data_IF_123147518642
#
_entry.id   IF_123147518642
#
_cell.length_a   1.000
_cell.length_b   1.000
_cell.length_c   1.000
_cell.angle_alpha   90.00
_cell.angle_beta   90.00
_cell.angle_gamma   90.00
#
_symmetry.space_group_name_H-M   'P 1'
#
loop_
_entity.id
_entity.type
_entity.pdbx_description
1 polymer ?
#
# COMPACT_ATOMS: atom_id res chain seq x y z
N UNK A 1 -14.76 6.91 7.47
CA UNK A 1 -15.08 8.31 8.60
C UNK A 1 -13.83 8.80 7.75
N UNK A 2 -12.83 8.96 7.61
CA UNK A 2 -11.51 10.36 7.34
C UNK A 2 -12.09 10.66 5.47
N UNK A 3 -13.24 9.51 4.51
CA UNK A 3 -13.18 10.34 3.73
C UNK A 3 -14.75 10.91 3.62
N UNK A 4 -15.65 10.92 5.06
CA UNK A 4 -17.15 11.28 4.77
C UNK A 4 -16.92 12.85 4.34
N UNK A 5 -17.60 13.65 3.29
CA UNK A 5 -17.79 14.46 2.81
C UNK A 5 -16.59 14.95 1.94
N UNK A 6 -15.64 13.26 1.28
CA UNK A 6 -15.13 13.94 0.72
C UNK A 6 -15.44 15.27 -0.54
N UNK A 7 -16.28 15.00 -1.25
CA UNK A 7 -16.72 15.56 -2.53
C UNK A 7 -16.51 17.80 -2.07
N UNK A 8 -16.88 17.64 -0.47
CA UNK A 8 -16.95 19.05 -0.16
C UNK A 8 -15.30 19.77 0.10
N UNK A 9 -14.54 18.72 0.79
CA UNK A 9 -13.56 19.17 0.88
C UNK A 9 -11.91 19.14 -0.31
N UNK A 10 -12.28 17.87 -1.03
CA UNK A 10 -11.20 18.01 -2.19
C UNK A 10 -10.12 18.37 -2.78
N UNK A 11 -11.35 20.09 -3.17
CA UNK A 11 -10.52 21.01 -3.69
C UNK A 11 -9.73 21.64 -2.44
N UNK A 12 -9.93 21.43 -1.87
CA UNK A 12 -9.14 22.10 -1.01
C UNK A 12 -7.60 21.43 -0.41
N UNK A 13 -7.61 20.16 -1.00
CA UNK A 13 -6.14 19.51 -0.49
C UNK A 13 -4.91 20.08 -1.20
N UNK A 14 -4.19 20.30 -0.13
CA UNK A 14 -2.89 20.76 -0.32
C UNK A 14 -1.75 19.74 -0.31
N UNK A 15 -0.49 20.07 -0.12
CA UNK A 15 0.18 19.40 -0.10
C UNK A 15 0.48 19.32 1.30
N UNK A 16 0.36 20.43 1.64
CA UNK A 16 0.27 20.42 3.35
C UNK A 16 -0.53 19.11 3.84
N UNK A 17 -1.93 19.25 4.05
CA UNK A 17 -3.00 18.45 4.49
C UNK A 17 -2.90 16.99 4.06
N UNK A 18 -2.68 17.19 2.74
CA UNK A 18 -2.43 15.72 2.04
C UNK A 18 -1.27 14.81 2.77
N UNK A 19 -0.46 15.40 2.89
CA UNK A 19 1.03 14.73 4.22
C UNK A 19 0.18 14.03 5.34
N UNK A 20 -0.45 15.09 5.98
CA UNK A 20 -1.08 14.56 7.29
C UNK A 20 -1.96 13.63 7.15
N UNK A 21 -2.96 13.45 6.24
CA UNK A 21 -3.63 12.58 5.80
C UNK A 21 -3.40 11.19 4.93
N UNK A 22 -2.20 11.49 4.57
CA UNK A 22 -1.53 9.78 4.36
C UNK A 22 -0.53 9.52 5.46
N UNK A 23 -0.35 10.23 6.49
CA UNK A 23 0.10 10.20 7.81
C UNK A 23 -0.80 9.08 8.19
N UNK A 24 -1.99 9.60 8.69
CA UNK A 24 -2.86 8.72 9.20
C UNK A 24 -3.37 7.45 8.45
N UNK A 25 -3.07 7.85 7.41
CA UNK A 25 -3.46 6.00 6.63
C UNK A 25 -2.24 5.47 6.84
N UNK A 26 -1.55 5.80 6.86
CA UNK A 26 -0.31 4.98 6.88
C UNK A 26 -0.45 4.42 8.74
N UNK A 27 -0.37 5.05 9.07
CA UNK A 27 -1.21 3.86 10.82
C UNK A 27 -1.67 3.29 11.16
N UNK A 28 -2.90 3.66 10.10
CA UNK A 28 -3.50 2.15 10.52
C UNK A 28 -3.11 1.19 9.37
N UNK A 29 -2.79 1.49 8.39
CA UNK A 29 -2.48 0.32 6.88
C UNK A 29 -0.98 -0.37 8.06
N UNK A 30 -0.07 -0.01 8.47
CA UNK A 30 0.74 -0.65 9.47
C UNK A 30 0.33 -1.16 10.24
N UNK A 31 -0.44 -0.92 11.00
CA UNK A 31 -1.33 -2.23 11.82
C UNK A 31 -2.07 -3.25 11.45
N UNK A 32 -2.81 -3.05 9.76
CA UNK A 32 -3.25 -3.80 9.42
C UNK A 32 -2.57 -5.03 8.95
N UNK A 33 -1.23 -4.25 8.61
CA UNK A 33 -0.12 -5.51 7.93
C UNK A 33 0.61 -5.99 8.96
N UNK A 34 0.40 -5.47 9.74
CA UNK A 34 1.57 -6.06 11.52
C UNK A 34 3.09 -4.85 10.81
N UNK A 35 3.50 -4.43 10.28
CA UNK A 35 4.04 -4.02 10.07
C UNK A 35 5.38 -2.64 11.14
N UNK A 36 6.48 -2.93 10.92
CA UNK A 36 7.19 -1.78 11.91
C UNK A 36 6.99 -0.40 11.25
N UNK A 37 7.21 0.44 12.20
CA UNK A 37 6.93 2.02 12.22
C UNK A 37 8.07 2.55 11.09
N UNK A 38 8.48 1.88 10.90
CA UNK A 38 9.77 2.14 10.06
C UNK A 38 9.68 2.15 8.70
N UNK A 39 8.50 0.93 8.45
CA UNK A 39 8.05 1.08 6.96
C UNK A 39 7.65 2.63 6.13
N UNK A 40 8.01 3.02 5.44
CA UNK A 40 7.26 4.10 4.61
C UNK A 40 5.72 4.17 4.51
N UNK A 41 5.43 5.09 4.58
CA UNK A 41 3.93 5.57 4.40
C UNK A 41 3.65 4.80 3.44
N UNK A 42 4.11 5.10 1.87
CA UNK A 42 3.54 4.71 0.86
C UNK A 42 3.37 3.34 0.46
N UNK A 43 4.96 2.59 1.20
CA UNK A 43 5.12 1.17 1.22
C UNK A 43 4.03 0.43 2.30
N UNK A 44 3.23 1.04 3.25
CA UNK A 44 2.88 0.11 3.81
C UNK A 44 1.86 0.62 3.79
N UNK A 45 0.95 1.71 2.72
CA UNK A 45 -0.84 1.17 2.07
C UNK A 45 -0.38 0.73 1.13
N UNK A 46 0.51 1.05 -0.02
CA UNK A 46 0.55 -0.35 -0.60
C UNK A 46 0.49 -1.83 -0.07
N UNK A 47 1.21 -2.14 0.41
CA UNK A 47 0.88 -3.25 1.44
C UNK A 47 0.20 -4.06 1.63
N UNK A 48 -0.88 -2.82 2.68
CA UNK A 48 -2.05 -2.79 3.34
C UNK A 48 -3.08 -3.27 1.61
N UNK A 49 -2.78 -2.97 0.60
CA UNK A 49 -3.60 -2.92 -0.51
C UNK A 49 -4.98 -1.68 -0.61
N UNK A 50 -4.92 -0.92 0.31
CA UNK A 50 -5.89 0.14 0.10
C UNK A 50 -5.30 1.46 -0.78
N UNK A 51 -6.11 1.61 -1.63
CA UNK A 51 -5.92 2.93 -2.38
C UNK A 51 -5.79 4.48 -1.49
N UNK A 52 -4.86 4.79 -1.69
CA UNK A 52 -4.32 6.17 -0.73
C UNK A 52 -5.47 7.12 -0.86
N UNK A 53 -5.66 7.64 0.66
CA UNK A 53 -6.87 8.52 0.62
C UNK A 53 -6.87 9.84 -0.07
N UNK A 54 -6.11 10.21 -0.60
CA UNK A 54 -6.34 11.71 -1.35
C UNK A 54 -6.54 11.14 -3.13
N UNK A 55 -6.38 9.77 -3.66
CA UNK A 55 -6.83 9.72 -4.53
C UNK A 55 -8.09 8.73 -4.75
N UNK A 56 -8.92 7.92 -3.09
CA UNK A 56 -10.03 7.53 -2.97
C UNK A 56 -11.17 8.95 -2.32
N UNK A 57 -10.52 9.92 -2.28
CA UNK A 57 -11.56 11.15 -2.27
C UNK A 57 -11.40 12.05 -3.52
N UNK A 58 -10.80 11.49 -4.63
CA UNK A 58 -10.68 12.25 -5.75
C UNK A 58 -12.04 11.65 -6.19
N UNK A 59 -12.14 10.15 -5.81
CA UNK A 59 -12.96 8.84 -6.89
C UNK A 59 -14.68 9.22 -6.62
N UNK A 60 -14.42 9.80 -4.92
CA UNK A 60 -15.53 9.78 -4.22
C UNK A 60 -16.36 11.25 -5.05
N UNK A 61 -15.59 12.13 -5.03
CA UNK A 61 -15.81 13.62 -5.67
C UNK A 61 -16.67 13.79 -7.03
N UNK A 62 -15.63 12.93 -7.94
CA UNK A 62 -15.83 12.95 -9.14
C UNK A 62 -16.96 11.74 -9.45
N UNK A 63 -17.41 10.86 -8.69
CA UNK A 63 -18.85 10.43 -8.65
C UNK A 63 -19.67 11.24 -8.09
N UNK A 64 -19.87 11.42 -6.97
CA UNK A 64 -20.49 12.60 -6.77
C UNK A 64 -21.50 13.72 -7.76
N UNK A 65 -20.18 14.38 -8.31
CA UNK A 65 -20.51 15.63 -9.68
C UNK A 65 -21.04 14.72 -10.56
N UNK A 66 -20.93 13.34 -10.79
CA UNK A 66 -21.63 12.55 -12.31
C UNK A 66 -22.85 12.32 -11.80
N UNK A 67 -23.00 12.03 -10.63
CA UNK A 67 -24.08 12.00 -9.66
C UNK A 67 -25.33 13.32 -10.05
N UNK A 68 -24.48 14.24 -9.80
CA UNK A 68 -25.13 15.81 -9.81
C UNK A 68 -25.62 16.22 -11.08
N UNK A 69 -24.65 15.48 -12.49
CA UNK A 69 -25.09 15.81 -13.61
C UNK A 69 -25.90 15.48 -14.22
N UNK A 70 -26.33 14.20 -13.67
CA UNK A 70 -27.49 12.78 -14.07
C UNK A 70 -28.86 13.26 -13.77
N UNK A 71 -28.62 14.45 -11.94
CA UNK A 71 -29.81 14.30 -11.54
C UNK A 71 -30.19 16.12 -12.28
N UNK A 72 -29.32 16.70 -13.00
CA UNK A 72 -29.63 18.01 -13.07
C UNK A 72 -30.60 18.02 -14.76
N UNK A 73 -30.06 16.91 -15.33
CA UNK A 73 -30.86 16.36 -16.69
C UNK A 73 -32.24 15.64 -16.21
N UNK A 74 -32.28 15.02 -15.04
CA UNK A 74 -33.96 14.44 -14.36
C UNK A 74 -33.75 12.87 -14.58
N UNK A 75 -32.37 12.60 -14.99
CA UNK A 75 -31.42 11.13 -14.89
C UNK A 75 -31.84 10.61 -13.93
N UNK A 76 -32.28 9.56 -13.50
CA UNK A 76 -31.26 8.50 -12.24
C UNK A 76 -30.49 7.30 -12.79
N UNK A 77 -29.42 7.27 -12.59
CA UNK A 77 -28.95 6.21 -13.15
C UNK A 77 -29.02 4.98 -12.79
N UNK A 78 -29.19 4.14 -13.30
CA UNK A 78 -29.61 2.86 -12.70
C UNK A 78 -28.20 2.11 -11.60
N UNK A 79 -28.42 1.29 -10.84
CA UNK A 79 -27.13 1.03 -10.29
C UNK A 79 -26.06 -0.19 -10.37
N UNK A 80 -26.19 -0.32 -11.60
CA UNK A 80 -25.29 -0.87 -12.71
C UNK A 80 -24.74 0.97 -13.00
N UNK A 81 -25.21 1.11 -13.98
CA UNK A 81 -24.35 2.99 -14.43
C UNK A 81 -23.49 3.15 -13.59
N UNK A 82 -24.16 3.31 -12.05
CA UNK A 82 -23.78 3.88 -11.29
C UNK A 82 -22.20 3.15 -10.55
N UNK A 83 -22.47 2.21 -10.56
CA UNK A 83 -21.37 1.20 -10.20
C UNK A 83 -20.37 1.24 -11.47
N UNK A 84 -20.86 0.98 -12.79
CA UNK A 84 -19.48 0.73 -13.55
C UNK A 84 -18.76 2.25 -13.68
N UNK A 85 -19.58 3.76 -13.85
CA UNK A 85 -18.83 4.45 -13.29
C UNK A 85 -17.75 4.45 -12.32
N UNK A 86 -18.04 4.09 -11.05
CA UNK A 86 -17.51 4.67 -10.02
C UNK A 86 -16.22 2.99 -10.28
N UNK A 87 -16.20 2.16 -10.91
CA UNK A 87 -15.42 1.29 -11.46
C UNK A 87 -14.66 2.23 -12.15
N UNK A 88 -14.71 2.57 -13.07
CA UNK A 88 -13.93 3.24 -13.90
C UNK A 88 -13.30 4.32 -13.62
N UNK A 89 -13.65 5.17 -12.58
CA UNK A 89 -12.86 6.27 -11.94
C UNK A 89 -12.50 5.10 -10.75
N UNK A 90 -11.92 4.35 -10.37
CA UNK A 90 -11.25 3.62 -8.99
C UNK A 90 -10.13 2.64 -10.37
N UNK A 91 -10.30 2.66 -11.05
CA UNK A 91 -9.57 2.01 -12.35
C UNK A 91 -7.99 3.12 -12.38
N UNK A 92 -8.87 4.15 -12.94
CA UNK A 92 -8.18 5.49 -13.35
C UNK A 92 -7.31 6.22 -11.70
N UNK A 93 -7.66 5.83 -11.00
CA UNK A 93 -7.20 5.92 -9.62
C UNK A 93 -6.01 5.02 -9.26
N UNK A 94 -6.22 3.91 -9.69
CA UNK A 94 -5.00 3.16 -9.32
C UNK A 94 -4.00 2.71 -10.63
N UNK A 95 -4.56 3.24 -11.47
CA UNK A 95 -3.38 3.93 -12.80
C UNK A 95 -2.30 4.88 -12.33
N UNK A 96 -3.02 5.97 -11.39
CA UNK A 96 -2.57 7.57 -11.10
C UNK A 96 -1.68 6.84 -10.02
N UNK A 97 -1.89 6.11 -9.36
CA UNK A 97 -1.16 5.58 -8.31
C UNK A 97 -0.13 4.36 -8.48
N UNK A 98 -0.43 3.64 -9.60
CA UNK A 98 0.91 2.71 -10.35
C UNK A 98 2.39 3.87 -10.43
N UNK A 99 1.82 4.70 -11.31
CA UNK A 99 2.77 5.78 -11.54
C UNK A 99 3.54 6.44 -10.63
N UNK A 100 2.66 6.65 -9.42
CA UNK A 100 3.10 7.74 -8.49
C UNK A 100 4.15 6.74 -7.81
N UNK A 101 3.69 5.65 -7.25
CA UNK A 101 4.57 4.61 -6.48
C UNK A 101 5.77 4.11 -7.40
N UNK A 102 5.66 4.16 -8.53
CA UNK A 102 6.68 3.57 -9.51
C UNK A 102 7.99 4.30 -9.39
N UNK A 103 7.66 6.23 -9.77
CA UNK A 103 8.07 7.09 -9.47
C UNK A 103 9.12 7.03 -8.48
N UNK A 104 8.54 6.25 -6.96
CA UNK A 104 8.39 6.97 -5.91
C UNK A 104 10.43 6.55 -5.21
N UNK A 105 10.99 7.57 -4.18
CA UNK A 105 12.07 7.10 -3.95
C UNK A 105 12.02 5.85 -2.62
N UNK A 106 11.12 5.60 -2.09
CA UNK A 106 10.71 4.74 -0.89
C UNK A 106 10.27 3.11 -1.16
N UNK A 107 10.70 2.40 -0.41
CA UNK A 107 9.85 0.91 -0.26
C UNK A 107 10.21 0.21 -1.10
N UNK A 108 11.63 0.56 -1.83
CA UNK A 108 11.97 -0.45 -3.46
C UNK A 108 11.24 -1.46 -3.62
N UNK A 109 11.81 -2.36 -2.62
CA UNK A 109 11.20 -3.69 -2.80
C UNK A 109 9.64 -4.00 -2.81
N UNK A 110 9.06 -3.28 -1.85
CA UNK A 110 7.79 -3.41 -1.88
C UNK A 110 7.12 -3.25 -3.57
N UNK A 111 7.81 -2.05 -3.79
CA UNK A 111 7.08 -1.67 -5.19
C UNK A 111 7.59 -2.53 -6.30
N UNK A 112 8.80 -3.05 -6.27
CA UNK A 112 8.96 -4.25 -7.11
C UNK A 112 8.13 -5.03 -6.77
N UNK A 113 8.15 -6.02 -6.12
CA UNK A 113 6.88 -6.97 -5.33
C UNK A 113 5.45 -6.63 -6.14
N UNK A 114 4.83 -5.68 -5.48
CA UNK A 114 3.52 -5.57 -5.64
C UNK A 114 3.04 -4.55 -7.06
N UNK A 115 4.04 -3.64 -7.12
CA UNK A 115 3.60 -2.62 -8.74
C UNK A 115 3.18 -3.82 -9.63
N UNK A 116 4.08 -4.76 -10.14
CA UNK A 116 3.34 -5.65 -11.04
C UNK A 116 2.15 -6.45 -11.06
N UNK A 117 1.45 -6.40 -10.05
CA UNK A 117 0.35 -6.78 -10.05
C UNK A 117 -0.17 -6.28 -8.69
N UNK A 118 -0.60 -4.67 -9.10
CA UNK A 118 -1.22 -3.90 -8.55
C UNK A 118 -2.63 -3.64 -7.98
N UNK A 119 -3.38 -4.24 -9.41
CA UNK A 119 -4.64 -4.49 -9.44
C UNK A 119 -5.45 -5.47 -8.91
N UNK A 120 -4.52 -7.02 -9.21
CA UNK A 120 -5.04 -8.09 -8.51
C UNK A 120 -4.66 -8.03 -7.09
N UNK A 121 -3.72 -7.42 -6.99
CA UNK A 121 -3.77 -7.39 -5.12
C UNK A 121 -4.54 -6.23 -4.45
N UNK A 122 -4.49 -5.32 -4.59
CA UNK A 122 -5.93 -4.55 -4.60
C UNK A 122 -6.81 -5.57 -4.49
N UNK A 123 -7.52 -5.77 -5.35
CA UNK A 123 -8.85 -6.90 -5.56
C UNK A 123 -8.74 -8.12 -4.79
N UNK A 124 -7.90 -8.25 -4.21
CA UNK A 124 -7.76 -9.87 -3.29
C UNK A 124 -8.89 -9.90 -2.18
N UNK A 125 -9.69 -10.68 -2.29
CA UNK A 125 -10.51 -10.50 -1.30
C UNK A 125 -10.24 -11.54 -0.12
N UNK A 126 -9.16 -12.46 -0.46
CA UNK A 126 -8.19 -12.87 1.05
C UNK A 126 -7.02 -12.78 1.08
N UNK A 127 -5.97 -12.87 1.70
CA UNK A 127 -4.67 -12.76 2.00
C UNK A 127 -4.32 -11.84 3.16
N UNK A 128 -4.80 -12.00 4.18
CA UNK A 128 -4.12 -11.09 5.38
C UNK A 128 -2.65 -11.04 5.43
N UNK A 129 -1.62 -10.24 5.44
CA UNK A 129 -0.40 -10.56 5.52
C UNK A 129 0.01 -10.69 6.69
N UNK A 130 0.67 -12.08 6.88
CA UNK A 130 1.25 -12.44 8.32
C UNK A 130 2.39 -11.61 8.56
N UNK A 131 2.77 -11.37 9.97
CA UNK A 131 3.94 -10.54 10.27
C UNK A 131 5.05 -10.82 9.65
N UNK A 132 5.10 -11.94 9.03
CA UNK A 132 6.63 -12.82 8.58
C UNK A 132 6.55 -11.90 7.11
N UNK A 133 5.47 -12.31 6.33
CA UNK A 133 5.52 -12.06 5.00
C UNK A 133 5.51 -10.46 4.55
N UNK A 134 4.83 -9.93 5.65
CA UNK A 134 4.94 -8.21 5.34
C UNK A 134 6.60 -7.67 5.70
N UNK A 135 6.95 -8.07 6.50
CA UNK A 135 8.81 -7.98 6.57
C UNK A 135 9.54 -8.42 4.94
N UNK A 136 9.38 -9.80 4.87
CA UNK A 136 10.00 -10.03 3.81
C UNK A 136 9.36 -9.32 2.29
N UNK A 137 8.43 -8.68 2.12
CA UNK A 137 7.67 -7.63 1.39
C UNK A 137 8.32 -6.42 1.55
N UNK A 138 8.03 -5.78 2.57
CA UNK A 138 9.05 -4.15 2.99
C UNK A 138 10.23 -4.67 3.40
N UNK A 139 10.85 -5.36 3.23
CA UNK A 139 12.30 -5.64 3.51
C UNK A 139 12.83 -4.93 4.87
N UNK A 140 11.82 -4.44 5.61
CA UNK A 140 11.93 -4.24 6.94
C UNK A 140 11.81 -5.39 7.08
N UNK A 141 12.82 -5.82 8.81
CA UNK A 141 12.24 -6.76 9.77
C UNK A 141 13.56 -7.33 10.84
N UNK A 142 13.53 -8.71 11.16
CA UNK A 142 14.34 -9.18 11.94
C UNK A 142 15.59 -9.46 10.86
N UNK A 143 15.72 -8.81 10.41
CA UNK A 143 16.98 -9.08 8.93
C UNK A 143 18.52 -8.67 9.48
N UNK A 144 19.64 -9.23 9.65
CA UNK A 144 20.91 -8.50 10.17
C UNK A 144 21.07 -7.56 9.14
N UNK A 145 21.23 -7.61 8.17
CA UNK A 145 21.34 -6.26 6.88
C UNK A 145 20.45 -5.30 7.77
N UNK A 146 18.80 -5.18 7.36
CA UNK A 146 18.00 -4.26 8.15
C UNK A 146 18.54 -3.74 9.58
N UNK A 147 18.70 -4.32 10.58
CA UNK A 147 19.24 -4.27 11.72
C UNK A 147 20.10 -3.05 12.04
N UNK A 148 21.50 -3.73 10.91
CA UNK A 148 22.48 -3.02 11.16
C UNK A 148 22.21 -1.67 10.45
N UNK A 149 21.95 -1.81 10.01
CA UNK A 149 21.43 -0.68 8.88
C UNK A 149 20.60 0.83 9.64
N UNK A 150 19.63 0.21 10.65
CA UNK A 150 19.16 1.00 11.70
C UNK A 150 20.09 1.48 13.25
N UNK A 151 21.49 0.69 12.88
CA UNK A 151 22.11 0.77 13.86
C UNK A 151 21.32 0.18 15.35
N UNK A 152 20.82 -0.76 15.53
CA UNK A 152 19.93 -1.96 15.98
C UNK A 152 20.98 -3.09 16.36
N UNK A 153 21.77 -3.70 15.73
CA UNK A 153 22.96 -4.53 15.56
C UNK A 153 24.23 -4.31 15.10
N UNK A 154 25.11 -5.25 15.45
CA UNK A 154 26.57 -4.54 15.24
C UNK A 154 26.82 -5.13 13.77
N UNK A 155 26.30 -6.08 13.50
CA UNK A 155 26.77 -6.94 12.34
C UNK A 155 25.46 -6.87 11.23
N UNK A 156 25.70 -7.33 9.92
CA UNK A 156 24.31 -7.43 9.14
C UNK A 156 24.84 -9.18 9.08
N UNK A 157 25.58 -10.07 9.48
CA UNK A 157 25.33 -11.27 9.49
C UNK A 157 23.97 -11.84 9.22
N UNK A 158 23.83 -13.33 8.92
CA UNK A 158 22.71 -14.10 9.08
C UNK A 158 22.91 -14.78 10.50
N UNK A 159 21.82 -14.35 11.44
CA UNK A 159 22.20 -15.10 12.97
C UNK A 159 22.20 -16.77 12.87
N UNK A 160 21.18 -17.37 11.99
CA UNK A 160 20.54 -18.75 11.66
C UNK A 160 21.57 -19.40 10.43
N UNK A 161 22.68 -18.84 9.57
CA UNK A 161 23.83 -19.53 9.22
C UNK A 161 24.80 -18.87 8.85
N UNK A 162 25.00 -17.86 9.49
CA UNK A 162 26.38 -17.32 9.56
C UNK A 162 26.91 -16.30 8.39
N UNK A 163 25.73 -16.18 7.29
CA UNK A 163 26.50 -15.71 6.05
C UNK A 163 26.34 -14.46 6.17
N UNK A 164 27.33 -13.26 5.57
CA UNK A 164 27.77 -12.36 5.99
C UNK A 164 26.91 -11.31 6.08
N UNK A 165 25.97 -10.82 5.41
CA UNK A 165 24.82 -10.69 4.60
C UNK A 165 23.40 -11.35 5.29
N UNK A 166 22.47 -10.74 5.99
CA UNK A 166 21.27 -11.22 6.19
C UNK A 166 20.34 -10.37 5.81
N UNK A 167 19.94 -10.38 4.08
CA UNK A 167 19.51 -9.85 3.60
C UNK A 167 17.60 -10.94 3.53
N UNK A 168 16.59 -9.86 3.08
CA UNK A 168 15.42 -10.84 3.27
C UNK A 168 15.72 -11.79 1.71
N UNK A 169 16.10 -11.52 0.93
CA UNK A 169 16.49 -12.43 -0.16
C UNK A 169 17.22 -13.24 0.27
N UNK A 170 18.80 -13.02 1.22
CA UNK A 170 19.37 -14.39 1.20
C UNK A 170 18.44 -15.43 2.41
N UNK A 171 17.92 -14.66 3.39
CA UNK A 171 16.71 -15.64 4.12
C UNK A 171 15.55 -16.47 3.03
N UNK A 172 15.61 -15.78 1.78
CA UNK A 172 14.34 -16.55 1.06
C UNK A 172 14.85 -17.74 -0.22
N UNK A 173 16.22 -17.17 -0.36
CA UNK A 173 16.78 -18.32 -1.58
C UNK A 173 17.84 -18.68 -1.21
N UNK A 174 18.53 -18.37 0.00
CA UNK A 174 19.99 -18.96 0.66
C UNK A 174 19.69 -19.62 2.08
N UNK A 175 19.40 -18.94 2.68
CA UNK A 175 19.34 -19.65 4.18
C UNK A 175 18.54 -20.75 4.45
N UNK A 176 18.87 -22.26 5.28
CA UNK A 176 17.84 -23.00 5.29
C UNK A 176 17.05 -22.79 6.46
N UNK A 177 16.95 -21.87 7.02
CA UNK A 177 15.99 -21.10 7.93
C UNK A 177 14.43 -20.74 6.90
N UNK A 178 14.57 -20.35 5.95
CA UNK A 178 13.49 -20.03 5.13
C UNK A 178 12.95 -20.61 4.52
N UNK A 179 13.68 -21.91 3.85
CA UNK A 179 13.29 -23.41 3.50
C UNK A 179 12.23 -24.12 3.76
N UNK A 180 12.59 -24.02 4.77
CA UNK A 180 11.27 -24.98 5.75
C UNK A 180 10.41 -24.52 6.42
N UNK A 181 9.53 -23.40 5.96
CA UNK A 181 8.20 -23.06 5.58
C UNK A 181 7.20 -23.01 4.36
N UNK A 182 7.69 -23.92 3.21
CA UNK A 182 7.00 -23.67 2.26
C UNK A 182 6.50 -24.90 2.50
N UNK A 183 6.37 -26.35 3.35
CA UNK A 183 5.67 -27.33 3.07
C UNK A 183 4.62 -27.09 4.01
N UNK A 184 3.98 -26.83 4.81
CA UNK A 184 3.12 -27.00 5.57
C UNK A 184 1.93 -26.12 5.33
#
# INVERSE_FOLDING_TARGET
MALYGAPVWVDALSSGNDRQLRSVQALMARRAIRGYRTIAAEAAILLAGTLPWDLDAIVLAAVYEWRGDRRSQDLRPAPREDQAERERLEELALESWALRVANGRTGRRTVLAICPVLKEWVRRRHGRLTYRLTQILSGNGCFGDYLHRISREQSAACHHCHSDEDTTQHTLETCPAGRGSADS
#
